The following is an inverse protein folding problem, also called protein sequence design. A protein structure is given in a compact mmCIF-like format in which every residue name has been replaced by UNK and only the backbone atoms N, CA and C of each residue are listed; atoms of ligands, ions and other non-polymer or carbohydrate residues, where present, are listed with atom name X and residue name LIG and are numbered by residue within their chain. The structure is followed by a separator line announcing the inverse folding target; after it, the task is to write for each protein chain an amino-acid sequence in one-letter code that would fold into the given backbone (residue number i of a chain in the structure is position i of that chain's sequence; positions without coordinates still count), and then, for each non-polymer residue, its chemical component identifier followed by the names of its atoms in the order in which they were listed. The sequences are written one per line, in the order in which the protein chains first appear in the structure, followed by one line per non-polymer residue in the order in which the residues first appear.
data_IF_435523803016
#
_entry.id   IF_435523803016
#
_cell.length_a   1.000
_cell.length_b   1.000
_cell.length_c   1.000
_cell.angle_alpha   90.00
_cell.angle_beta   90.00
_cell.angle_gamma   90.00
#
_symmetry.space_group_name_H-M   'P 1'
#
loop_
_entity.id
_entity.type
_entity.pdbx_description
1 polymer ?
#
# COMPACT_ATOMS: atom_id res chain seq x y z
N UNK A 1 -56.93 3.25 -4.84
CA UNK A 1 -56.30 2.25 -6.13
C UNK A 1 -54.94 2.74 -6.89
N UNK A 2 -53.66 2.17 -6.19
CA UNK A 2 -52.81 2.95 -6.89
C UNK A 2 -51.64 2.20 -5.66
N UNK A 3 -51.76 0.69 -6.43
CA UNK A 3 -50.23 -0.23 -6.39
C UNK A 3 -49.20 0.10 -7.50
N UNK A 4 -47.97 0.33 -7.09
CA UNK A 4 -46.60 0.06 -7.30
C UNK A 4 -45.79 1.20 -7.57
N UNK A 5 -44.86 0.33 -6.77
CA UNK A 5 -43.95 -0.34 -6.68
C UNK A 5 -42.83 -0.53 -5.66
N UNK A 6 -42.79 -1.27 -4.76
CA UNK A 6 -41.82 -1.52 -3.96
C UNK A 6 -40.82 -2.39 -5.03
N UNK A 7 -39.77 -1.91 -5.14
CA UNK A 7 -38.79 -2.60 -5.72
C UNK A 7 -37.67 -3.61 -4.71
N UNK A 8 -37.81 -4.28 -4.81
CA UNK A 8 -37.13 -5.72 -3.83
C UNK A 8 -35.28 -4.82 -3.90
N UNK A 9 -34.87 -4.82 -2.51
CA UNK A 9 -33.72 -5.23 -2.92
C UNK A 9 -32.41 -6.38 -3.24
N UNK A 10 -33.61 -7.49 -3.31
CA UNK A 10 -32.87 -8.47 -4.23
C UNK A 10 -32.44 -8.52 -5.97
N UNK A 11 -32.68 -7.08 -6.70
CA UNK A 11 -32.40 -6.77 -7.98
C UNK A 11 -31.49 -5.44 -7.93
N UNK A 12 -30.94 -5.20 -6.99
CA UNK A 12 -30.02 -4.27 -7.33
C UNK A 12 -28.57 -5.37 -7.26
N UNK A 13 -29.00 -6.48 -6.47
CA UNK A 13 -27.38 -7.03 -6.32
C UNK A 13 -27.08 -8.09 -7.57
N UNK A 14 -27.60 -7.97 -8.93
CA UNK A 14 -26.69 -8.66 -10.15
C UNK A 14 -27.09 -7.83 -11.17
N UNK A 15 -26.00 -7.38 -10.79
CA UNK A 15 -24.96 -6.61 -11.79
C UNK A 15 -23.71 -7.26 -11.59
N UNK A 16 -23.03 -8.28 -12.12
CA UNK A 16 -21.86 -9.22 -12.37
C UNK A 16 -21.35 -10.04 -11.72
N UNK A 17 -22.44 -11.10 -11.30
CA UNK A 17 -21.68 -12.36 -11.04
C UNK A 17 -22.26 -12.85 -12.03
N UNK A 18 -21.75 -13.17 -13.53
CA UNK A 18 -21.71 -13.78 -14.93
C UNK A 18 -22.16 -15.28 -14.08
N UNK A 19 -23.14 -15.73 -14.80
CA UNK A 19 -23.04 -17.53 -15.34
C UNK A 19 -22.12 -18.01 -15.64
N UNK A 20 -21.99 -19.45 -15.01
CA UNK A 20 -21.64 -20.67 -15.01
C UNK A 20 -21.16 -21.04 -16.41
N UNK A 21 -20.50 -20.45 -17.48
CA UNK A 21 -20.40 -21.01 -18.87
C UNK A 21 -18.51 -20.59 -18.98
N UNK A 22 -17.81 -21.73 -18.09
CA UNK A 22 -16.77 -21.41 -17.99
C UNK A 22 -15.96 -22.26 -19.29
N UNK A 23 -16.75 -21.77 -20.68
CA UNK A 23 -16.24 -22.29 -21.75
C UNK A 23 -15.26 -21.42 -22.55
N UNK A 24 -14.47 -20.50 -22.36
CA UNK A 24 -14.22 -19.22 -22.91
C UNK A 24 -13.16 -18.27 -22.23
N UNK A 25 -12.55 -18.71 -20.95
CA UNK A 25 -11.75 -17.71 -19.89
C UNK A 25 -10.40 -17.87 -20.55
N UNK A 26 -9.62 -17.22 -20.68
CA UNK A 26 -8.62 -17.30 -20.45
C UNK A 26 -7.78 -17.00 -19.34
N UNK A 27 -7.26 -17.69 -18.24
CA UNK A 27 -6.47 -17.47 -17.53
C UNK A 27 -5.32 -16.93 -17.58
N UNK A 28 -4.44 -15.97 -16.84
CA UNK A 28 -3.45 -15.32 -16.74
C UNK A 28 -2.84 -15.21 -15.53
N UNK A 29 -1.53 -15.58 -15.15
CA UNK A 29 -0.93 -15.37 -13.85
C UNK A 29 -0.99 -13.74 -13.38
N UNK A 30 -0.66 -13.22 -14.33
CA UNK A 30 -0.65 -11.38 -13.95
C UNK A 30 -0.70 -10.70 -15.24
N UNK A 31 -1.44 -9.76 -15.34
CA UNK A 31 -2.05 -8.35 -15.96
C UNK A 31 -0.63 -7.33 -15.64
N UNK A 32 0.55 -6.41 -16.68
CA UNK A 32 1.07 -5.63 -16.09
C UNK A 32 0.47 -4.26 -16.93
N UNK A 33 0.15 -3.37 -16.24
CA UNK A 33 -0.09 -1.77 -16.95
C UNK A 33 0.82 -0.95 -16.20
N UNK A 34 1.91 -0.72 -16.84
CA UNK A 34 2.74 0.97 -16.53
C UNK A 34 3.77 1.14 -17.36
N UNK A 35 3.80 2.49 -16.59
CA UNK A 35 5.24 3.12 -17.05
C UNK A 35 6.33 2.69 -16.45
N UNK A 36 7.29 2.82 -17.07
CA UNK A 36 8.36 1.63 -17.12
C UNK A 36 9.11 2.84 -15.84
N UNK A 37 10.31 2.60 -15.18
CA UNK A 37 10.63 2.63 -13.78
C UNK A 37 11.26 4.86 -14.19
N UNK A 38 10.60 5.33 -13.71
CA UNK A 38 11.04 7.13 -13.11
C UNK A 38 11.74 7.33 -12.59
N UNK A 39 13.05 7.29 -12.27
CA UNK A 39 13.50 8.12 -11.88
C UNK A 39 14.60 9.26 -12.29
N UNK A 40 14.23 10.43 -11.85
CA UNK A 40 15.14 11.71 -12.72
C UNK A 40 16.54 11.38 -12.74
N UNK A 41 17.31 12.08 -13.74
CA UNK A 41 19.00 12.09 -13.52
C UNK A 41 19.61 12.15 -12.38
N UNK A 42 18.88 13.42 -11.62
CA UNK A 42 19.16 14.13 -10.58
C UNK A 42 18.93 13.13 -9.26
N UNK A 43 17.45 12.29 -9.16
CA UNK A 43 17.02 11.34 -8.31
C UNK A 43 17.76 9.91 -8.20
N UNK A 44 18.60 9.65 -9.44
CA UNK A 44 19.31 8.67 -9.88
C UNK A 44 20.67 8.86 -9.39
N UNK A 45 21.25 10.37 -9.45
CA UNK A 45 22.52 10.62 -8.81
C UNK A 45 22.41 10.93 -7.09
N UNK A 46 21.34 11.61 -6.88
CA UNK A 46 21.14 11.45 -5.28
C UNK A 46 21.22 10.20 -4.62
N UNK A 47 20.12 9.13 -5.42
CA UNK A 47 20.59 7.63 -4.36
C UNK A 47 21.21 6.93 -4.75
N UNK A 48 22.42 7.04 -6.13
CA UNK A 48 23.46 6.67 -6.24
C UNK A 48 24.53 7.16 -5.50
N UNK A 49 24.59 8.32 -5.00
CA UNK A 49 25.27 9.14 -3.66
C UNK A 49 24.88 8.38 -2.44
N UNK A 50 24.09 7.80 -2.37
CA UNK A 50 23.89 7.08 -1.07
C UNK A 50 23.35 5.87 -1.15
N UNK A 51 23.51 5.21 -2.32
CA UNK A 51 23.57 3.65 -2.31
C UNK A 51 25.16 2.95 -1.82
N UNK A 52 24.53 1.77 -1.72
CA UNK A 52 25.59 1.13 -1.36
C UNK A 52 27.02 0.37 -2.49
N UNK A 53 28.02 0.19 -2.28
CA UNK A 53 29.04 0.09 -3.16
C UNK A 53 28.56 -0.67 -4.47
N UNK A 54 28.52 -0.77 -5.63
CA UNK A 54 28.27 -1.91 -6.58
C UNK A 54 26.73 -2.16 -6.77
N UNK A 55 25.63 -1.17 -6.24
CA UNK A 55 24.73 -1.10 -6.67
C UNK A 55 24.34 0.28 -7.89
N UNK A 56 24.41 -0.94 -9.30
CA UNK A 56 23.51 0.12 -10.20
C UNK A 56 22.44 -0.13 -11.00
N UNK A 57 21.52 0.90 -10.97
CA UNK A 57 20.11 1.05 -11.52
C UNK A 57 20.22 1.15 -13.31
N UNK A 58 19.97 0.05 -13.79
CA UNK A 58 20.10 0.02 -15.47
C UNK A 58 19.19 0.66 -15.85
N UNK A 59 19.37 1.69 -16.68
CA UNK A 59 18.68 2.13 -17.98
C UNK A 59 16.98 3.22 -17.47
N UNK A 60 17.40 4.37 -18.49
CA UNK A 60 16.25 5.48 -18.67
C UNK A 60 15.46 4.65 -19.53
N UNK A 61 14.35 4.63 -18.88
CA UNK A 61 13.25 4.53 -19.83
C UNK A 61 12.19 5.76 -20.32
N UNK A 62 11.20 6.09 -20.85
CA UNK A 62 10.62 6.84 -21.59
C UNK A 62 9.06 7.23 -20.76
N UNK A 63 8.92 8.12 -20.01
CA UNK A 63 7.71 8.57 -19.41
C UNK A 63 6.31 8.63 -20.46
N UNK A 64 6.77 8.97 -21.67
CA UNK A 64 5.54 9.01 -23.04
C UNK A 64 5.44 7.55 -22.88
N UNK A 65 5.82 6.75 -22.17
CA UNK A 65 5.40 5.41 -22.43
C UNK A 65 4.82 4.61 -21.44
N UNK A 66 3.88 3.70 -22.07
CA UNK A 66 2.81 2.97 -21.57
C UNK A 66 3.07 1.09 -21.97
N UNK A 67 3.54 0.36 -20.82
CA UNK A 67 3.89 -0.81 -21.51
C UNK A 67 2.47 -1.48 -20.65
N UNK A 68 2.12 -2.76 -21.91
CA UNK A 68 0.75 -3.69 -21.17
C UNK A 68 0.89 -4.88 -21.38
N UNK A 69 1.15 -5.61 -20.62
CA UNK A 69 1.62 -6.96 -20.67
C UNK A 69 0.19 -7.75 -20.03
N UNK A 70 -0.25 -9.21 -20.26
CA UNK A 70 -1.05 -10.00 -20.14
C UNK A 70 -0.16 -11.57 -20.30
N UNK A 71 0.01 -12.06 -18.83
CA UNK A 71 0.88 -13.05 -19.19
C UNK A 71 2.67 -13.10 -19.88
N UNK A 72 3.30 -14.33 -19.73
CA UNK A 72 4.51 -13.59 -20.24
C UNK A 72 4.58 -14.29 -21.97
N UNK A 73 3.68 -14.73 -22.23
CA UNK A 73 3.53 -14.76 -23.50
C UNK A 73 1.72 -14.67 -24.56
N UNK A 74 0.49 -13.91 -24.04
CA UNK A 74 -0.42 -13.88 -24.53
C UNK A 74 -0.56 -12.39 -24.86
N UNK A 75 -0.22 -11.60 -24.48
CA UNK A 75 -0.12 -10.22 -24.96
C UNK A 75 1.08 -9.57 -24.64
N UNK A 76 1.95 -8.49 -25.52
CA UNK A 76 2.93 -7.77 -24.77
C UNK A 76 2.54 -6.73 -25.66
N UNK A 77 2.84 -5.35 -25.15
CA UNK A 77 2.36 -4.15 -26.46
C UNK A 77 3.17 -2.66 -25.63
N UNK A 78 3.73 -1.89 -26.34
CA UNK A 78 4.12 -0.71 -25.41
C UNK A 78 3.28 0.54 -26.49
N UNK A 79 2.52 1.36 -25.33
CA UNK A 79 2.50 2.60 -26.17
C UNK A 79 2.96 4.02 -25.83
N UNK A 80 3.19 4.92 -26.82
CA UNK A 80 4.04 6.24 -26.73
C UNK A 80 2.66 7.21 -26.85
N UNK A 81 1.37 6.67 -26.93
CA UNK A 81 0.02 8.01 -27.30
C UNK A 81 -0.87 7.06 -27.36
N UNK A 82 -2.35 7.69 -26.88
CA UNK A 82 -3.35 7.45 -27.03
C UNK A 82 -3.40 6.12 -28.57
N UNK A 83 -3.32 6.58 -29.69
CA UNK A 83 -3.81 5.86 -30.85
C UNK A 83 -3.16 4.40 -30.47
N UNK A 84 -1.65 4.38 -30.14
CA UNK A 84 -1.29 3.12 -30.30
C UNK A 84 -1.80 2.15 -28.78
N UNK A 85 -2.65 2.95 -27.72
CA UNK A 85 -3.10 2.27 -26.55
C UNK A 85 -4.29 1.82 -27.07
N UNK A 86 -5.34 2.22 -27.93
CA UNK A 86 -6.23 2.14 -29.07
C UNK A 86 -5.97 0.78 -29.75
N UNK A 87 -4.81 0.58 -30.43
CA UNK A 87 -4.27 -0.95 -31.74
C UNK A 87 -4.66 -2.16 -30.12
N UNK A 88 -3.50 -1.57 -28.64
CA UNK A 88 -3.14 -2.46 -27.75
C UNK A 88 -5.11 -3.06 -27.24
N UNK A 89 -6.11 -2.32 -27.36
CA UNK A 89 -7.30 -2.36 -26.73
C UNK A 89 -7.72 -3.17 -27.85
N UNK A 90 -7.55 -2.70 -29.10
CA UNK A 90 -8.32 -3.98 -30.29
C UNK A 90 -7.65 -5.11 -30.27
N UNK A 91 -6.02 -5.06 -30.48
CA UNK A 91 -5.64 -6.47 -29.82
C UNK A 91 -6.24 -7.47 -28.99
N UNK A 92 -6.58 -7.14 -28.02
CA UNK A 92 -6.66 -7.24 -26.53
C UNK A 92 -8.68 -8.15 -26.95
N UNK A 93 -9.21 -6.92 -27.30
CA UNK A 93 -10.76 -7.50 -27.44
C UNK A 93 -10.50 -8.69 -28.56
N UNK A 94 -9.71 -8.75 -29.74
CA UNK A 94 -9.95 -9.89 -30.64
C UNK A 94 -9.26 -10.97 -30.05
N UNK A 95 -8.36 -10.86 -28.93
CA UNK A 95 -8.07 -11.95 -28.47
C UNK A 95 -8.37 -12.81 -27.39
N UNK A 96 -8.76 -12.38 -26.41
CA UNK A 96 -9.58 -12.56 -24.90
C UNK A 96 -10.88 -12.20 -25.29
N UNK A 97 -12.02 -12.47 -25.11
CA UNK A 97 -12.99 -12.53 -24.73
C UNK A 97 -13.61 -12.27 -23.48
N UNK A 98 -13.22 -12.84 -22.41
CA UNK A 98 -12.54 -13.16 -21.07
C UNK A 98 -11.49 -13.17 -19.96
N UNK A 99 -10.95 -12.61 -19.38
CA UNK A 99 -9.67 -12.97 -18.56
C UNK A 99 -10.18 -13.19 -17.15
N UNK A 100 -9.25 -14.06 -16.94
CA UNK A 100 -9.47 -14.48 -15.00
C UNK A 100 -7.94 -13.77 -14.93
N UNK A 101 -7.65 -12.76 -14.19
CA UNK A 101 -6.14 -12.60 -13.64
C UNK A 101 -5.58 -12.69 -12.18
N UNK A 102 -4.70 -13.51 -11.60
CA UNK A 102 -4.27 -13.46 -10.21
C UNK A 102 -4.06 -11.95 -9.81
N UNK A 103 -3.02 -11.84 -10.46
CA UNK A 103 -2.44 -10.08 -9.73
C UNK A 103 -2.64 -9.03 -11.50
N UNK A 104 -3.27 -7.82 -10.44
CA UNK A 104 -3.66 -6.89 -11.65
C UNK A 104 -1.94 -5.84 -11.46
N UNK A 105 -1.12 -5.47 -11.96
CA UNK A 105 -0.74 -4.58 -11.91
C UNK A 105 -0.93 -3.03 -12.41
N UNK A 106 -0.92 -1.73 -11.65
CA UNK A 106 -0.80 -0.68 -12.03
C UNK A 106 -0.25 0.07 -11.84
N UNK A 107 1.21 0.23 -12.44
CA UNK A 107 2.51 1.12 -12.16
C UNK A 107 3.14 2.75 -12.85
N UNK A 108 2.62 3.17 -11.74
CA UNK A 108 3.38 4.63 -12.33
C UNK A 108 2.81 5.28 -13.33
N UNK A 109 1.64 5.23 -14.27
CA UNK A 109 0.73 5.29 -15.39
C UNK A 109 0.77 6.91 -15.29
N UNK A 110 1.45 6.97 -15.99
CA UNK A 110 1.26 9.02 -16.48
C UNK A 110 -0.38 9.40 -16.93
N UNK A 111 -1.23 9.45 -16.48
CA UNK A 111 -2.74 9.73 -16.19
C UNK A 111 -3.10 10.56 -17.20
N UNK A 112 -1.88 11.77 -17.63
CA UNK A 112 -1.81 13.14 -18.35
C UNK A 112 -1.82 12.57 -19.83
N UNK A 113 -0.89 11.65 -20.24
CA UNK A 113 -0.98 11.27 -21.30
C UNK A 113 -1.64 9.73 -21.77
N UNK A 114 -1.83 8.77 -20.82
CA UNK A 114 -2.75 7.89 -21.09
C UNK A 114 -4.11 7.84 -20.16
N UNK A 115 -4.99 8.30 -20.81
CA UNK A 115 -6.42 8.38 -19.48
C UNK A 115 -7.25 7.43 -19.27
N UNK A 116 -7.13 7.36 -17.91
CA UNK A 116 -7.68 6.27 -16.91
C UNK A 116 -9.11 5.20 -17.51
N UNK A 117 -10.01 5.88 -18.60
CA UNK A 117 -10.95 5.73 -19.14
C UNK A 117 -10.22 4.34 -20.03
N UNK A 118 -8.77 4.30 -20.77
CA UNK A 118 -8.78 3.56 -21.47
C UNK A 118 -7.78 2.30 -20.82
N UNK A 119 -7.49 2.47 -19.92
CA UNK A 119 -7.01 1.57 -18.84
C UNK A 119 -7.82 0.69 -18.48
N UNK A 120 -9.09 1.15 -18.68
CA UNK A 120 -10.11 0.30 -18.34
C UNK A 120 -11.02 -0.24 -19.48
N UNK A 121 -10.78 0.39 -20.12
CA UNK A 121 -11.03 -0.59 -21.89
C UNK A 121 -10.20 -1.57 -22.00
N UNK A 122 -9.24 -1.44 -21.43
CA UNK A 122 -7.98 -2.39 -21.32
C UNK A 122 -8.70 -3.91 -21.12
N UNK A 123 -8.91 -3.36 -19.24
CA UNK A 123 -9.52 -4.12 -18.07
C UNK A 123 -10.98 -4.79 -18.52
N UNK A 124 -11.80 -4.41 -19.63
CA UNK A 124 -13.07 -4.53 -19.55
C UNK A 124 -13.00 -6.47 -19.23
N UNK A 125 -14.10 -6.50 -19.04
CA UNK A 125 -14.30 -8.25 -18.97
C UNK A 125 -13.17 -9.26 -18.20
N UNK A 126 -12.35 -8.57 -17.26
CA UNK A 126 -11.39 -9.06 -16.40
C UNK A 126 -11.88 -9.35 -15.40
N UNK A 127 -11.65 -10.63 -15.06
CA UNK A 127 -11.86 -11.19 -13.10
C UNK A 127 -10.62 -11.02 -12.84
N UNK A 128 -10.51 -10.16 -11.60
CA UNK A 128 -9.33 -10.00 -10.85
C UNK A 128 -9.26 -10.21 -9.25
N UNK A 129 -8.55 -10.99 -8.83
CA UNK A 129 -8.20 -11.44 -7.15
C UNK A 129 -7.13 -10.50 -6.49
N UNK A 130 -6.53 -10.35 -7.07
CA UNK A 130 -5.22 -8.82 -6.02
C UNK A 130 -4.70 -7.91 -7.23
N UNK A 131 -4.76 -6.57 -6.53
CA UNK A 131 -4.67 -5.88 -7.40
C UNK A 131 -3.38 -5.04 -6.45
N UNK A 132 -2.39 -4.46 -7.37
CA UNK A 132 -1.74 -3.37 -6.64
C UNK A 132 -1.49 -2.28 -7.52
N UNK A 133 -1.05 -1.51 -6.96
CA UNK A 133 -1.21 -0.11 -7.71
C UNK A 133 -0.30 0.88 -6.84
N UNK A 134 0.92 1.17 -7.79
CA UNK A 134 2.12 2.13 -6.97
C UNK A 134 1.96 3.44 -8.06
N UNK A 135 1.72 4.37 -7.43
CA UNK A 135 1.24 5.87 -7.33
C UNK A 135 2.64 6.84 -7.49
N UNK A 136 3.03 7.42 -7.59
CA UNK A 136 4.14 8.50 -7.84
C UNK A 136 3.01 10.28 -8.18
N UNK A 137 3.03 10.96 -6.80
CA UNK A 137 2.62 12.06 -6.78
C UNK A 137 0.77 12.10 -6.65
N UNK A 138 0.03 12.96 -6.67
CA UNK A 138 -1.28 13.13 -6.65
C UNK A 138 -2.61 11.86 -7.14
N UNK A 139 -3.26 11.72 -6.68
CA UNK A 139 -4.11 10.38 -7.17
C UNK A 139 -4.96 11.16 -7.78
N UNK A 140 -5.45 10.18 -8.99
CA UNK A 140 -6.50 10.95 -9.84
C UNK A 140 -8.05 9.98 -9.51
N UNK A 141 -8.73 11.51 -9.52
CA UNK A 141 -9.96 10.76 -9.42
C UNK A 141 -10.60 9.49 -9.71
N UNK A 142 -10.81 9.16 -10.75
CA UNK A 142 -10.82 8.25 -11.62
C UNK A 142 -10.22 7.07 -11.50
N UNK A 143 -9.00 7.03 -10.78
CA UNK A 143 -7.85 5.78 -10.24
C UNK A 143 -8.43 5.41 -8.55
N UNK A 144 -8.91 6.24 -7.90
CA UNK A 144 -9.57 6.40 -6.82
C UNK A 144 -11.13 5.96 -7.00
N UNK A 145 -12.01 6.03 -8.04
CA UNK A 145 -13.26 5.39 -7.91
C UNK A 145 -12.89 4.02 -8.78
N UNK A 146 -12.27 3.76 -9.14
CA UNK A 146 -11.80 2.39 -9.56
C UNK A 146 -11.10 1.17 -8.41
N UNK A 147 -10.55 2.15 -7.52
CA UNK A 147 -10.20 1.10 -6.16
C UNK A 147 -11.81 1.29 -5.45
N UNK A 148 -12.60 1.98 -5.42
CA UNK A 148 -13.72 2.24 -4.89
C UNK A 148 -14.72 1.13 -5.23
N UNK A 149 -15.06 1.19 -6.26
CA UNK A 149 -15.63 0.17 -7.53
C UNK A 149 -14.92 -1.16 -7.54
N UNK A 150 -13.70 -1.67 -6.47
CA UNK A 150 -13.18 -2.85 -6.67
C UNK A 150 -13.14 -3.33 -4.86
N UNK A 151 -13.84 -2.40 -4.19
CA UNK A 151 -14.26 -3.51 -2.69
C UNK A 151 -14.19 -4.51 -2.35
N UNK A 152 -13.52 -5.22 -1.46
CA UNK A 152 -13.66 -6.86 -1.59
C UNK A 152 -12.48 -7.42 -1.92
N UNK A 153 -11.99 -6.66 -2.89
CA UNK A 153 -10.34 -7.33 -3.14
C UNK A 153 -8.93 -7.04 -2.24
N UNK A 154 -8.21 -7.90 -2.60
CA UNK A 154 -7.19 -7.52 -1.88
C UNK A 154 -6.09 -6.45 -2.72
N UNK A 155 -6.66 -5.03 -2.19
CA UNK A 155 -5.51 -3.94 -2.84
C UNK A 155 -4.26 -3.46 -2.17
N UNK A 156 -3.68 -3.46 -2.73
CA UNK A 156 -2.19 -3.22 -2.57
C UNK A 156 -1.38 -1.71 -2.81
N UNK A 157 -2.09 -0.84 -2.09
CA UNK A 157 -1.09 0.62 -2.52
C UNK A 157 -0.29 1.39 -1.88
N UNK A 158 0.56 1.48 -3.22
CA UNK A 158 2.05 1.54 -3.04
C UNK A 158 2.40 2.73 -3.40
N UNK A 159 2.98 3.68 -2.43
CA UNK A 159 3.27 5.14 -2.59
C UNK A 159 4.88 5.39 -2.51
N UNK A 160 5.32 5.65 -3.99
CA UNK A 160 6.52 5.66 -3.70
C UNK A 160 7.70 7.07 -3.61
N UNK A 161 7.35 7.98 -3.71
CA UNK A 161 7.62 8.85 -3.30
C UNK A 161 7.67 9.87 -2.18
N UNK A 162 5.81 10.35 -1.81
CA UNK A 162 5.00 10.93 -0.94
C UNK A 162 3.95 10.56 -0.70
N UNK A 163 3.27 10.39 0.56
CA UNK A 163 2.20 10.14 0.93
C UNK A 163 1.21 10.72 -0.35
N UNK A 164 0.09 9.87 -0.70
CA UNK A 164 -1.39 10.63 -0.83
C UNK A 164 -1.96 11.80 -0.04
N UNK A 165 -2.29 12.46 0.09
CA UNK A 165 -2.86 13.88 0.68
C UNK A 165 -3.83 12.90 1.63
N UNK A 166 -4.11 13.54 2.92
CA UNK A 166 -4.79 13.02 3.98
C UNK A 166 -6.54 12.42 3.78
N UNK A 167 -6.86 13.49 2.81
CA UNK A 167 -8.46 13.50 2.38
C UNK A 167 -8.59 12.35 1.53
N UNK A 168 -7.69 11.99 0.44
CA UNK A 168 -7.33 10.95 -0.61
C UNK A 168 -7.37 9.23 0.28
N UNK A 169 -6.12 9.56 1.13
CA UNK A 169 -6.23 8.45 2.26
C UNK A 169 -7.28 7.88 3.05
N UNK A 170 -8.13 9.07 3.34
CA UNK A 170 -9.48 8.73 4.48
C UNK A 170 -10.44 8.54 3.50
N UNK A 171 -10.47 8.22 2.15
CA UNK A 171 -11.24 7.81 1.11
C UNK A 171 -11.30 6.84 0.18
N UNK A 172 -10.21 6.14 1.01
CA UNK A 172 -9.73 4.50 0.55
C UNK A 172 -10.81 3.55 1.19
N UNK A 173 -11.13 3.06 0.41
CA UNK A 173 -11.93 1.65 1.26
C UNK A 173 -11.36 0.62 2.51
N UNK A 174 -12.01 0.61 3.30
CA UNK A 174 -11.38 -0.50 4.51
C UNK A 174 -10.50 -1.12 3.91
N UNK A 175 -9.66 -2.01 4.47
CA UNK A 175 -8.83 -3.87 4.60
C UNK A 175 -7.51 -3.01 2.89
N UNK A 176 -7.51 -2.05 2.18
CA UNK A 176 -6.42 -1.62 1.29
C UNK A 176 -4.88 -1.63 2.19
N UNK A 177 -4.28 -2.07 1.88
CA UNK A 177 -3.25 -2.23 2.30
C UNK A 177 -1.92 -0.89 1.76
N UNK A 178 -1.98 -0.03 2.45
CA UNK A 178 -1.60 0.91 2.38
C UNK A 178 0.31 1.39 2.94
N UNK A 179 1.51 1.19 1.50
CA UNK A 179 2.74 1.18 1.84
C UNK A 179 3.39 2.43 0.90
N UNK A 180 4.03 3.41 1.51
CA UNK A 180 5.13 4.38 1.57
C UNK A 180 6.27 3.56 1.10
N UNK A 181 6.68 2.97 0.21
CA UNK A 181 7.58 2.23 -0.25
C UNK A 181 9.17 2.48 -0.35
N UNK A 182 9.13 4.08 -0.24
CA UNK A 182 10.72 4.87 -0.05
C UNK A 182 10.83 5.09 1.89
N UNK A 183 9.80 4.30 2.94
CA UNK A 183 10.55 4.22 4.09
C UNK A 183 11.45 3.05 4.40
N UNK A 184 11.59 2.32 3.64
CA UNK A 184 12.58 0.98 3.25
C UNK A 184 13.95 1.64 3.83
N UNK A 185 14.28 3.24 3.30
CA UNK A 185 15.53 4.14 4.11
C UNK A 185 14.59 5.08 5.02
N UNK A 186 15.26 5.27 5.96
CA UNK A 186 15.24 6.84 6.87
C UNK A 186 15.70 7.81 5.83
N UNK A 187 14.71 8.93 5.90
CA UNK A 187 15.25 10.00 4.96
C UNK A 187 15.27 11.01 5.79
N UNK A 188 15.43 10.75 7.43
CA UNK A 188 15.15 11.87 8.25
C UNK A 188 14.06 12.88 7.92
N UNK A 189 14.71 14.87 7.80
CA UNK A 189 13.98 15.71 7.11
C UNK A 189 12.67 15.29 6.63
N UNK A 190 12.42 14.47 5.34
CA UNK A 190 11.72 14.21 4.41
C UNK A 190 10.78 13.12 4.92
N UNK A 191 11.00 12.74 6.05
CA UNK A 191 9.75 11.83 6.52
C UNK A 191 9.18 12.74 7.53
N UNK A 192 9.89 13.95 8.35
CA UNK A 192 8.90 14.89 9.27
C UNK A 192 8.12 15.94 8.09
N UNK A 193 9.02 16.39 7.01
CA UNK A 193 7.63 17.11 6.44
C UNK A 193 6.84 16.20 5.17
N UNK A 194 6.95 15.22 5.18
CA UNK A 194 5.76 14.20 4.45
C UNK A 194 4.99 13.35 5.41
N UNK A 195 5.30 13.85 6.69
CA UNK A 195 4.37 12.50 7.89
C UNK A 195 3.10 12.80 8.19
N UNK A 196 2.68 12.33 7.85
CA UNK A 196 0.80 12.41 8.58
C UNK A 196 0.86 12.46 10.35
N UNK A 197 -0.29 13.74 10.38
CA UNK A 197 -0.64 14.31 11.80
C UNK A 197 -0.44 12.91 12.58
N UNK A 198 -0.52 12.91 14.12
CA UNK A 198 -1.11 12.25 14.98
C UNK A 198 -2.56 11.72 14.90
N UNK A 199 -3.59 12.65 14.87
CA UNK A 199 -4.99 13.14 14.43
C UNK A 199 -5.37 12.18 13.34
N UNK A 200 -4.67 12.42 12.03
CA UNK A 200 -4.85 11.62 10.75
C UNK A 200 -4.44 10.69 10.62
N UNK A 201 -3.44 10.13 11.40
CA UNK A 201 -3.02 8.85 11.44
C UNK A 201 -3.80 7.91 11.91
N UNK A 202 -3.93 8.32 13.10
CA UNK A 202 -5.07 7.80 14.08
C UNK A 202 -6.32 7.33 13.88
N UNK A 203 -6.77 8.14 12.90
CA UNK A 203 -8.08 8.24 11.64
C UNK A 203 -8.12 7.10 10.36
N UNK A 204 -7.10 6.93 9.81
CA UNK A 204 -6.51 6.14 9.15
C UNK A 204 -6.49 4.73 9.36
N UNK A 205 -6.06 4.58 11.22
CA UNK A 205 -5.53 3.35 11.70
C UNK A 205 -7.38 3.34 11.57
N UNK A 206 -8.11 3.54 12.50
CA UNK A 206 -9.59 3.25 12.75
C UNK A 206 -10.34 2.51 11.35
N UNK A 207 -9.88 3.41 10.38
CA UNK A 207 -10.13 2.49 8.84
C UNK A 207 -10.08 1.49 8.49
N UNK A 208 -9.53 0.55 9.72
CA UNK A 208 -9.25 -0.62 9.25
C UNK A 208 -8.71 -1.51 7.85
N UNK A 209 -7.76 -0.39 7.66
CA UNK A 209 -6.74 -0.95 6.01
C UNK A 209 -6.10 -1.99 6.87
N UNK A 210 -5.68 -3.40 5.92
CA UNK A 210 -5.24 -4.35 6.09
C UNK A 210 -3.91 -4.51 6.63
N UNK A 211 -3.00 -3.12 5.94
CA UNK A 211 -1.51 -3.02 6.36
C UNK A 211 -1.76 -1.38 6.51
N UNK A 212 -1.20 -0.65 7.11
CA UNK A 212 -0.99 0.60 7.46
C UNK A 212 0.80 0.85 7.53
N UNK A 213 2.01 1.24 6.67
CA UNK A 213 3.37 1.52 6.52
C UNK A 213 2.98 2.87 6.38
N UNK A 214 3.41 3.94 7.03
CA UNK A 214 2.99 5.21 6.62
C UNK A 214 3.90 6.40 7.66
N UNK A 215 4.42 7.63 7.01
CA UNK A 215 5.22 8.23 7.67
C UNK A 215 4.23 9.12 8.97
N UNK A 216 4.70 9.41 9.88
CA UNK A 216 3.69 9.78 10.48
C UNK A 216 4.51 10.36 11.60
N UNK A 217 4.48 11.86 11.98
CA UNK A 217 4.90 12.77 13.09
C UNK A 217 4.16 12.72 14.77
N UNK A 218 4.72 11.58 15.05
CA UNK A 218 4.14 10.80 16.72
C UNK A 218 5.29 11.89 17.42
N UNK A 219 4.90 12.69 18.48
CA UNK A 219 5.47 13.55 19.51
C UNK A 219 4.96 13.07 20.98
N UNK A 220 3.65 12.69 20.93
CA UNK A 220 2.97 11.95 22.18
C UNK A 220 3.19 10.56 22.30
N UNK A 221 3.64 9.90 23.47
CA UNK A 221 3.71 8.12 23.45
C UNK A 221 2.53 7.63 23.54
N UNK A 222 1.27 8.52 24.32
CA UNK A 222 -0.08 8.15 24.00
C UNK A 222 -0.67 7.74 23.04
N UNK A 223 -0.07 8.40 22.10
CA UNK A 223 -0.71 7.89 20.20
C UNK A 223 -0.36 6.72 19.73
N UNK A 224 0.95 6.08 20.16
CA UNK A 224 1.39 4.62 20.07
C UNK A 224 0.49 4.03 20.72
N UNK A 225 0.01 3.78 22.37
CA UNK A 225 -0.97 2.78 22.65
C UNK A 225 -1.77 3.00 22.49
N UNK A 226 -2.59 4.31 21.82
CA UNK A 226 -4.16 4.29 21.19
C UNK A 226 -3.86 3.30 20.34
N UNK A 227 -2.42 3.13 18.97
CA UNK A 227 -2.93 2.68 17.73
C UNK A 227 -3.16 1.22 18.58
N UNK A 228 -2.14 0.83 19.50
CA UNK A 228 -2.25 -0.47 20.14
C UNK A 228 -3.86 -1.36 20.40
N UNK A 229 -4.18 -0.05 20.93
CA UNK A 229 -5.56 -0.29 21.59
C UNK A 229 -6.69 -0.72 19.96
N UNK A 230 -6.86 0.23 19.24
CA UNK A 230 -7.55 0.40 17.98
C UNK A 230 -7.31 -1.22 17.56
N UNK A 231 -5.91 -1.67 17.19
CA UNK A 231 -6.13 -2.54 16.08
C UNK A 231 -5.92 -4.12 17.39
N UNK A 232 -5.23 -3.91 18.11
CA UNK A 232 -6.30 -5.04 19.95
C UNK A 232 -7.64 -5.09 19.27
N UNK A 233 -8.25 -4.42 19.05
CA UNK A 233 -9.66 -4.59 19.68
C UNK A 233 -10.14 -4.29 17.52
N UNK A 234 -9.52 -4.82 16.57
CA UNK A 234 -9.78 -5.18 15.43
C UNK A 234 -10.92 -6.07 15.38
N UNK A 235 -11.87 -6.37 14.88
CA UNK A 235 -12.51 -7.65 14.47
C UNK A 235 -12.34 -8.39 12.62
N UNK A 236 -11.03 -7.74 12.27
CA UNK A 236 -10.19 -8.10 10.91
C UNK A 236 -8.71 -8.03 11.33
N UNK A 237 -8.74 -8.36 10.01
CA UNK A 237 -6.69 -8.75 10.14
C UNK A 237 -6.11 -6.99 9.56
N UNK A 238 -5.55 -7.01 10.42
CA UNK A 238 -4.99 -5.42 10.40
C UNK A 238 -3.28 -5.68 10.97
N UNK A 239 -2.59 -4.80 10.66
CA UNK A 239 -1.70 -4.69 10.71
C UNK A 239 -1.04 -2.85 10.79
N UNK A 240 -0.16 -2.44 11.41
CA UNK A 240 0.41 -1.24 12.07
C UNK A 240 1.90 -1.37 12.09
N UNK A 241 2.51 -0.75 10.94
CA UNK A 241 4.27 -0.27 11.33
C UNK A 241 4.23 1.39 11.65
N UNK A 242 5.45 1.65 12.66
CA UNK A 242 5.46 2.72 13.06
C UNK A 242 6.73 2.87 13.05
N UNK A 243 7.44 3.95 12.72
CA UNK A 243 8.50 3.95 12.88
C UNK A 243 9.84 5.44 13.64
N UNK A 244 9.32 4.81 15.49
CA UNK A 244 9.95 5.36 16.45
C UNK A 244 11.27 6.14 16.72
N UNK A 245 11.63 7.85 17.21
CA UNK A 245 12.89 7.78 17.48
C UNK A 245 13.24 7.22 19.05
N UNK A 246 14.25 6.53 19.36
CA UNK A 246 14.61 6.19 20.78
C UNK A 246 13.85 7.02 21.89
N UNK A 247 14.11 8.26 22.19
CA UNK A 247 13.80 8.97 23.23
C UNK A 247 11.99 8.84 23.32
N UNK A 248 11.48 8.70 22.35
CA UNK A 248 10.32 8.47 22.17
C UNK A 248 9.41 7.37 22.47
N UNK A 249 10.40 6.11 22.05
CA UNK A 249 9.61 4.60 22.46
C UNK A 249 10.28 4.37 23.51
N UNK A 250 11.87 5.36 24.34
CA UNK A 250 11.92 4.96 25.82
C UNK A 250 10.57 5.55 26.45
N UNK A 251 10.32 6.61 26.35
CA UNK A 251 8.58 7.00 26.99
C UNK A 251 7.84 6.02 26.98
N UNK A 252 7.51 5.50 26.15
CA UNK A 252 6.14 4.87 25.61
C UNK A 252 6.73 3.80 26.10
N UNK A 253 7.66 3.06 26.34
CA UNK A 253 7.57 2.33 27.34
C UNK A 253 7.96 1.98 28.68
N UNK A 254 7.85 2.80 29.34
CA UNK A 254 8.09 3.49 30.56
C UNK A 254 6.71 4.06 30.87
N UNK A 255 5.78 3.96 29.72
CA UNK A 255 4.46 5.13 30.01
C UNK A 255 3.56 3.49 30.45
N UNK A 256 4.02 2.66 29.62
CA UNK A 256 3.60 0.86 29.88
C UNK A 256 3.43 0.52 30.43
N UNK A 257 5.18 0.58 31.60
CA UNK A 257 5.40 -0.14 32.67
C UNK A 257 6.42 -1.25 32.18
N UNK A 258 7.02 -0.99 31.04
CA UNK A 258 8.15 -1.90 30.30
C UNK A 258 9.38 -1.23 30.33
N UNK A 259 10.80 -2.08 30.13
CA UNK A 259 11.68 -1.35 30.09
C UNK A 259 12.61 -2.32 29.06
N UNK A 260 13.18 -1.61 28.09
CA UNK A 260 13.94 -2.77 26.88
C UNK A 260 15.41 -2.95 27.91
N UNK A 261 15.94 -3.54 28.05
CA UNK A 261 17.85 -4.03 27.73
C UNK A 261 18.03 -4.22 26.66
N UNK A 262 18.93 -4.61 26.51
CA UNK A 262 20.29 -5.35 25.05
C UNK A 262 19.43 -6.66 24.79
N UNK A 263 19.69 -7.26 25.96
CA UNK A 263 18.81 -8.87 25.95
C UNK A 263 17.30 -9.57 26.10
N UNK A 264 16.52 -8.51 26.74
CA UNK A 264 15.35 -8.82 26.82
C UNK A 264 14.32 -7.27 27.39
N UNK A 265 13.04 -7.49 26.86
CA UNK A 265 11.86 -6.31 27.70
C UNK A 265 11.70 -7.51 29.13
N UNK A 266 11.54 -6.24 29.93
CA UNK A 266 11.57 -6.55 31.48
C UNK A 266 10.01 -5.59 31.89
N UNK A 267 9.84 -5.66 33.08
CA UNK A 267 8.16 -5.57 33.46
C UNK A 267 8.66 -4.56 34.16
N UNK A 268 8.97 -3.25 34.48
CA UNK A 268 8.75 -2.33 35.65
C UNK A 268 8.01 -2.14 37.15
N UNK A 269 6.69 -1.72 36.09
CA UNK A 269 5.26 -1.94 37.11
C UNK A 269 4.02 -2.54 36.35
N UNK A 270 3.39 -2.67 37.22
CA UNK A 270 1.76 -3.49 36.62
C UNK A 270 1.46 -3.11 35.12
N UNK A 271 1.48 -4.10 34.35
CA UNK A 271 1.12 -3.38 32.91
C UNK A 271 -0.04 -4.38 32.40
N UNK A 272 -0.59 -4.13 31.52
CA UNK A 272 -1.86 -5.17 30.45
C UNK A 272 -1.04 -5.95 29.19
N UNK A 273 0.43 -5.59 29.34
CA UNK A 273 1.19 -5.71 28.54
C UNK A 273 1.71 -7.52 28.98
N UNK A 274 1.65 -8.18 28.03
CA UNK A 274 2.25 -9.70 28.01
C UNK A 274 3.97 -10.09 27.39
N UNK A 275 4.72 -10.27 28.15
CA UNK A 275 6.30 -10.64 27.87
C UNK A 275 6.39 -11.82 26.75
N UNK A 276 6.79 -12.37 26.09
CA UNK A 276 6.50 -13.51 25.67
C UNK A 276 7.52 -14.47 25.47
N UNK A 277 8.47 -13.67 24.71
CA UNK A 277 10.03 -14.29 24.56
C UNK A 277 11.26 -13.03 24.79
N UNK A 278 10.61 -12.41 25.34
CA UNK A 278 11.67 -11.19 25.81
C UNK A 278 12.16 -10.03 24.39
N UNK A 279 11.40 -10.09 23.37
CA UNK A 279 11.18 -9.14 22.13
C UNK A 279 10.00 -9.01 21.28
N UNK A 280 9.11 -9.53 21.61
CA UNK A 280 7.63 -9.78 21.68
C UNK A 280 6.68 -9.38 22.75
N UNK A 281 5.95 -8.38 22.56
CA UNK A 281 4.62 -7.81 23.37
C UNK A 281 3.42 -8.31 23.13
N UNK A 282 2.58 -8.75 23.83
CA UNK A 282 1.36 -9.18 23.36
C UNK A 282 0.65 -8.06 24.11
N UNK A 283 -0.66 -7.57 23.36
CA UNK A 283 -1.94 -6.49 23.95
C UNK A 283 -3.23 -6.85 23.64
N UNK A 284 -4.15 -7.55 24.58
CA UNK A 284 -5.10 -8.37 23.98
C UNK A 284 -5.05 -8.66 23.16
N UNK A 285 -5.53 -9.13 21.68
CA UNK A 285 -5.36 -9.64 20.63
C UNK A 285 -4.16 -9.27 19.90
N UNK A 286 -3.37 -8.49 19.79
CA UNK A 286 -2.40 -7.98 19.18
C UNK A 286 -1.27 -8.48 19.42
N UNK A 287 -0.51 -8.99 18.50
CA UNK A 287 1.33 -8.99 18.24
C UNK A 287 1.65 -7.67 18.30
N UNK A 288 2.96 -7.62 19.21
CA UNK A 288 3.85 -6.36 18.97
C UNK A 288 5.46 -6.45 18.69
N UNK A 289 5.88 -6.82 17.43
CA UNK A 289 6.97 -6.87 17.41
C UNK A 289 7.96 -5.82 17.36
N UNK A 290 9.23 -5.61 18.37
CA UNK A 290 9.81 -4.16 17.91
C UNK A 290 11.31 -4.73 18.00
N UNK A 291 11.54 -4.13 16.41
CA UNK A 291 13.44 -3.78 16.17
C UNK A 291 13.67 -2.41 16.46
N UNK A 292 14.85 -2.93 17.04
CA UNK A 292 16.12 -1.90 16.41
C UNK A 292 16.76 -1.62 15.55
N UNK A 293 16.63 -0.37 14.78
CA UNK A 293 17.02 -0.21 13.36
C UNK A 293 17.92 0.30 13.31
N UNK A 294 18.49 1.21 11.85
CA UNK A 294 19.59 2.35 11.84
C UNK A 294 18.97 2.82 10.44
N UNK A 295 19.10 4.46 10.44
CA UNK A 295 18.46 5.03 9.14
C UNK A 295 19.46 4.64 7.85
N UNK A 296 21.17 4.30 7.97
CA UNK A 296 22.04 3.00 7.43
C UNK A 296 22.03 1.91 8.08
N UNK A 297 23.02 1.04 7.20
CA UNK A 297 22.90 -0.21 6.85
C UNK A 297 24.43 -1.01 7.71
N UNK A 298 24.97 0.42 8.24
CA UNK A 298 26.28 0.26 9.04
C UNK A 298 26.16 1.80 9.87
N UNK A 299 26.99 1.21 10.93
CA UNK A 299 26.91 2.28 11.73
C UNK A 299 28.06 3.18 11.48
N UNK A 300 27.87 4.67 11.40
CA UNK A 300 28.71 5.83 10.90
C UNK A 300 28.23 7.45 10.89
N UNK A 301 28.89 8.00 10.99
CA UNK A 301 28.20 9.56 10.48
C UNK A 301 27.16 9.80 9.77
N UNK A 302 25.84 10.12 11.07
CA UNK A 302 24.55 10.39 9.99
C UNK A 302 23.59 9.31 10.45
N UNK A 303 24.15 8.03 10.98
CA UNK A 303 23.52 6.88 11.49
C UNK A 303 22.41 7.51 12.43
N UNK A 304 21.38 7.12 12.73
CA UNK A 304 20.29 7.39 13.46
C UNK A 304 19.36 6.24 13.46
N UNK A 305 19.60 5.93 15.48
CA UNK A 305 18.87 4.69 15.91
C UNK A 305 17.24 5.56 16.13
N UNK A 306 16.71 4.24 15.03
CA UNK A 306 14.46 4.26 15.75
C UNK A 306 14.37 2.55 16.15
N UNK A 307 13.22 2.60 16.40
CA UNK A 307 12.69 1.38 16.48
C UNK A 307 11.29 1.57 15.58
N UNK A 308 11.24 0.23 14.82
CA UNK A 308 10.09 -0.02 13.82
C UNK A 308 9.49 -0.97 15.04
N UNK A 309 8.39 -0.53 15.11
CA UNK A 309 6.95 -1.19 16.25
C UNK A 309 6.19 -1.68 15.14
N UNK A 310 5.99 -3.38 14.94
CA UNK A 310 4.83 -3.76 13.73
C UNK A 310 3.60 -4.59 14.81
N UNK A 311 2.61 -3.74 14.91
CA UNK A 311 1.61 -3.95 15.21
C UNK A 311 0.52 -4.88 15.08
N UNK A 312 0.45 -6.19 15.31
CA UNK A 312 -0.40 -6.97 14.34
C UNK A 312 -1.63 -8.37 14.72
N UNK A 313 -2.52 -7.75 14.14
CA UNK A 313 -3.87 -8.15 14.65
C UNK A 313 -3.91 -9.53 13.82
N UNK A 314 -4.05 -10.68 14.07
CA UNK A 314 -4.30 -11.81 12.79
C UNK A 314 -5.46 -12.92 13.70
N UNK A 315 -6.22 -13.32 12.89
CA UNK A 315 -7.85 -13.64 13.29
C UNK A 315 -7.47 -14.80 13.26
#
# INVERSE_FOLDING_TARGET
ALLSGLMSLSQVATCVEADDDTSDITEVDQIVIGSPDLKTEEERQARDMCAPPGFSFASSRDEESLEVIFGSENLGGFARDVTHLNAIIATRRRRFRRVRAKHLHLTMINLSIFPFKKIEEILANTVIEQITITVRGEMNFSLLDFIRRKQGKDINLIMEDRPLDTQTLLNLPPLTSLNAAWLSGFRGAWEEENGLSERDFVELVRKRHAWVHMPVNIVDEVVILEVIKIVSASDTNQRVTLRIRTPLFDRFFTLVGLLRTPDRIVEIWPTEFVIVDGTTILYGHAKISISRCLTRRTYGPGSIPYYQISIDRSL
#
